data_IF_498935973636
#
_entry.id   IF_498935973636
#
_cell.length_a   1.000
_cell.length_b   1.000
_cell.length_c   1.000
_cell.angle_alpha   90.00
_cell.angle_beta   90.00
_cell.angle_gamma   90.00
#
_symmetry.space_group_name_H-M   'P 1'
#
loop_
_entity.id
_entity.type
_entity.pdbx_description
1 polymer ?
#
# COMPACT_ATOMS: atom_id res chain seq x y z
N UNK A 1 10.94 -12.53 -24.07
CA UNK A 1 10.76 -11.73 -23.21
C UNK A 1 11.23 -10.40 -23.82
N UNK A 2 10.49 -10.02 -23.48
CA UNK A 2 10.49 -8.29 -23.93
C UNK A 2 10.87 -7.12 -22.71
N UNK A 3 11.77 -6.50 -22.95
CA UNK A 3 12.35 -4.95 -22.00
C UNK A 3 11.42 -4.07 -22.66
N UNK A 4 11.21 -3.31 -21.45
CA UNK A 4 10.71 -1.73 -21.58
C UNK A 4 11.26 -0.71 -20.87
N UNK A 5 11.36 0.16 -21.58
CA UNK A 5 11.72 1.36 -20.98
C UNK A 5 10.89 2.77 -21.14
N UNK A 6 10.41 3.12 -19.67
CA UNK A 6 9.09 3.86 -19.47
C UNK A 6 9.65 5.37 -19.51
N UNK A 7 9.36 6.29 -20.47
CA UNK A 7 9.32 7.70 -20.50
C UNK A 7 9.04 8.55 -19.85
N UNK A 8 9.36 9.28 -18.81
CA UNK A 8 8.48 10.38 -18.20
C UNK A 8 8.28 11.73 -19.02
N UNK A 9 7.49 12.17 -19.28
CA UNK A 9 7.45 13.52 -20.37
C UNK A 9 6.72 14.36 -20.05
N UNK A 10 6.66 15.59 -19.78
CA UNK A 10 6.12 16.63 -19.37
C UNK A 10 5.75 17.68 -19.82
N UNK A 11 4.68 16.70 -20.75
CA UNK A 11 3.72 17.22 -22.05
C UNK A 11 4.02 16.95 -23.42
N UNK A 12 3.30 16.95 -24.37
CA UNK A 12 3.82 16.67 -25.63
C UNK A 12 4.91 17.63 -26.73
N UNK A 13 5.12 18.53 -25.76
CA UNK A 13 6.42 19.32 -26.31
C UNK A 13 7.94 18.86 -25.87
N UNK A 14 7.25 18.17 -24.96
CA UNK A 14 8.89 17.32 -24.36
C UNK A 14 9.42 16.55 -25.00
N UNK A 15 10.34 16.95 -26.21
CA UNK A 15 10.68 15.88 -27.26
C UNK A 15 12.29 15.46 -27.03
N UNK A 16 13.00 16.10 -25.75
CA UNK A 16 14.38 16.01 -26.03
C UNK A 16 14.36 14.08 -25.95
N UNK A 17 15.88 14.38 -26.85
CA UNK A 17 16.13 12.81 -26.77
C UNK A 17 16.22 12.24 -25.45
N UNK A 18 15.92 10.85 -25.25
CA UNK A 18 16.33 10.16 -24.12
C UNK A 18 16.94 9.09 -24.70
N UNK A 19 17.90 8.54 -23.95
CA UNK A 19 18.99 7.48 -24.52
C UNK A 19 18.74 6.34 -23.86
N UNK A 20 18.17 4.86 -24.88
CA UNK A 20 17.90 3.92 -23.89
C UNK A 20 19.15 2.61 -23.96
N UNK A 21 19.24 2.15 -22.55
CA UNK A 21 20.37 1.36 -22.07
C UNK A 21 20.77 -0.06 -22.69
N UNK A 22 18.69 -0.47 -22.59
CA UNK A 22 18.65 -1.67 -23.30
C UNK A 22 18.61 -1.18 -24.76
N UNK A 23 19.48 -1.69 -25.86
CA UNK A 23 18.90 -1.67 -27.06
C UNK A 23 17.94 -2.31 -27.69
N UNK A 24 17.22 -3.61 -26.91
CA UNK A 24 16.43 -4.04 -27.43
C UNK A 24 15.02 -4.29 -26.42
N UNK A 25 14.89 -2.77 -25.60
CA UNK A 25 13.49 -2.32 -24.75
C UNK A 25 13.10 -1.76 -25.57
N UNK A 26 11.72 -2.08 -25.41
CA UNK A 26 10.52 -1.39 -26.53
C UNK A 26 9.94 0.23 -25.65
N UNK A 27 10.48 1.11 -26.13
CA UNK A 27 10.44 2.79 -25.29
C UNK A 27 8.78 2.93 -25.33
N UNK A 28 8.22 2.97 -24.05
CA UNK A 28 6.84 3.67 -23.16
C UNK A 28 6.72 5.08 -23.00
N UNK A 29 6.20 5.79 -23.48
CA UNK A 29 6.08 7.42 -23.65
C UNK A 29 5.07 7.54 -22.61
N UNK A 30 5.18 8.28 -21.09
CA UNK A 30 4.34 8.79 -20.00
C UNK A 30 4.32 9.83 -20.15
N UNK A 31 2.73 10.63 -20.79
CA UNK A 31 2.67 12.19 -20.46
C UNK A 31 2.21 12.63 -19.30
N UNK A 32 3.06 13.09 -18.36
CA UNK A 32 2.11 13.29 -17.25
C UNK A 32 1.78 14.70 -17.32
N UNK A 33 1.65 15.75 -18.49
CA UNK A 33 0.75 17.09 -18.51
C UNK A 33 -0.02 17.06 -19.21
N UNK A 34 -1.06 17.17 -19.19
CA UNK A 34 -2.25 17.86 -20.13
C UNK A 34 -2.76 18.22 -21.67
N UNK A 35 -3.59 18.65 -22.15
CA UNK A 35 -3.28 19.83 -22.86
C UNK A 35 -3.44 21.09 -22.70
N UNK A 36 -4.40 21.05 -21.21
CA UNK A 36 -4.30 22.12 -20.66
C UNK A 36 -3.06 22.60 -19.46
N UNK A 37 -2.10 21.96 -20.15
CA UNK A 37 -0.57 22.31 -18.96
C UNK A 37 -0.96 21.99 -17.21
N UNK A 38 -1.53 20.69 -17.25
CA UNK A 38 -2.40 20.28 -16.09
C UNK A 38 -1.59 19.18 -15.55
N UNK A 39 -1.17 18.41 -14.23
CA UNK A 39 -0.47 17.08 -14.37
C UNK A 39 -1.86 16.10 -14.19
N UNK A 40 -1.78 15.37 -15.07
CA UNK A 40 -2.37 14.02 -15.07
C UNK A 40 -2.16 12.78 -14.28
N UNK A 41 -3.61 12.12 -14.23
CA UNK A 41 -3.41 10.67 -13.62
C UNK A 41 -3.74 11.34 -12.27
N UNK A 42 -4.29 12.41 -11.66
CA UNK A 42 -5.09 12.39 -10.67
C UNK A 42 -3.69 13.11 -9.39
N UNK A 43 -2.21 13.59 -10.30
CA UNK A 43 -1.35 14.03 -9.42
C UNK A 43 -2.18 15.63 -9.21
N UNK A 44 -2.27 16.43 -10.57
CA UNK A 44 -2.97 17.66 -10.68
C UNK A 44 -3.90 17.76 -9.40
N UNK A 45 -5.05 16.60 -8.73
CA UNK A 45 -5.91 16.70 -8.35
C UNK A 45 -5.36 16.45 -6.78
N UNK A 46 -4.36 15.96 -6.81
CA UNK A 46 -3.70 16.11 -5.61
C UNK A 46 -3.13 17.91 -5.07
N UNK A 47 -2.29 18.04 -6.03
CA UNK A 47 -1.96 18.92 -5.55
C UNK A 47 -3.18 19.99 -5.59
N UNK A 48 -3.77 20.22 -6.40
CA UNK A 48 -5.37 21.37 -6.16
C UNK A 48 -5.60 21.26 -4.89
N UNK A 49 -5.91 19.72 -4.28
CA UNK A 49 -6.87 19.93 -3.02
C UNK A 49 -5.99 20.15 -2.10
N UNK A 50 -4.29 20.21 -1.82
CA UNK A 50 -3.12 20.39 -1.28
C UNK A 50 -3.08 22.21 -1.20
N UNK A 51 -3.43 22.78 -2.36
CA UNK A 51 -3.45 24.30 -2.58
C UNK A 51 -4.94 24.74 -2.09
N UNK A 52 -5.84 23.84 -2.39
CA UNK A 52 -6.93 24.50 -1.80
C UNK A 52 -6.81 23.93 -0.05
N UNK A 53 -6.22 23.82 0.45
CA UNK A 53 -5.84 23.31 2.16
C UNK A 53 -5.44 24.18 2.32
N UNK A 54 -4.50 25.65 2.05
CA UNK A 54 -3.31 26.49 1.59
C UNK A 54 -2.42 25.81 1.76
N UNK A 55 -1.76 24.81 1.42
CA UNK A 55 -0.73 23.62 1.65
C UNK A 55 -0.22 23.60 -0.15
N UNK A 56 1.53 23.84 0.31
CA UNK A 56 2.83 23.58 -0.49
C UNK A 56 3.15 22.98 -0.61
N UNK A 57 3.33 21.69 -1.25
CA UNK A 57 4.18 20.98 -0.93
C UNK A 57 5.80 21.05 -2.18
N UNK A 58 6.95 20.60 -1.25
CA UNK A 58 8.13 20.80 -1.89
C UNK A 58 8.33 20.17 -3.50
N UNK A 59 8.78 20.62 -4.29
CA UNK A 59 9.17 20.18 -5.59
C UNK A 59 9.89 19.02 -5.80
N UNK A 60 10.50 18.30 -4.63
CA UNK A 60 11.21 17.08 -4.85
C UNK A 60 10.30 16.11 -4.10
N UNK A 61 9.15 16.40 -3.69
CA UNK A 61 8.14 15.45 -3.21
C UNK A 61 6.96 15.52 -4.49
N UNK A 62 7.13 16.77 -5.39
CA UNK A 62 6.42 16.58 -6.73
C UNK A 62 6.94 15.04 -7.67
N UNK A 63 8.01 15.88 -7.71
CA UNK A 63 9.18 14.57 -8.25
C UNK A 63 9.02 13.02 -7.61
N UNK A 64 8.73 12.96 -6.38
CA UNK A 64 8.97 11.79 -6.05
C UNK A 64 7.67 11.04 -6.05
N UNK A 65 6.15 11.71 -6.44
CA UNK A 65 5.15 11.44 -6.76
C UNK A 65 5.27 10.91 -8.01
N UNK A 66 6.08 11.89 -8.87
CA UNK A 66 5.81 11.82 -10.23
C UNK A 66 6.64 10.19 -11.06
N UNK A 67 7.70 9.88 -10.00
CA UNK A 67 8.55 8.69 -9.61
C UNK A 67 7.46 7.74 -9.65
N UNK A 68 6.79 7.85 -8.59
CA UNK A 68 5.51 6.42 -7.96
C UNK A 68 4.69 6.04 -8.82
N UNK A 69 4.18 7.23 -9.77
CA UNK A 69 3.27 7.19 -10.73
C UNK A 69 4.07 6.19 -11.63
N UNK A 70 5.01 6.59 -12.15
CA UNK A 70 5.79 6.02 -13.21
C UNK A 70 6.26 4.44 -12.59
N UNK A 71 6.43 4.27 -12.03
CA UNK A 71 6.34 3.19 -11.27
C UNK A 71 5.35 2.27 -11.03
N UNK A 72 4.00 2.33 -10.70
CA UNK A 72 2.56 2.07 -11.06
C UNK A 72 2.11 1.57 -12.57
N UNK A 73 2.80 2.76 -13.71
CA UNK A 73 2.35 2.58 -14.59
C UNK A 73 3.36 0.98 -15.24
N UNK A 74 4.81 1.15 -14.95
CA UNK A 74 5.99 0.28 -15.24
C UNK A 74 4.78 -1.08 -14.88
N UNK A 75 4.98 -0.90 -13.44
CA UNK A 75 4.28 -2.31 -12.80
C UNK A 75 3.42 -3.30 -13.29
N UNK A 76 2.08 -2.08 -13.57
CA UNK A 76 1.25 -2.60 -14.23
C UNK A 76 0.83 -3.01 -15.30
N UNK A 77 1.78 -2.29 -16.24
CA UNK A 77 1.62 -2.55 -18.16
C UNK A 77 2.44 -3.20 -18.46
N UNK A 78 3.28 -4.01 -17.39
CA UNK A 78 4.20 -5.26 -17.91
C UNK A 78 3.96 -6.52 -17.78
N UNK A 79 3.53 -7.61 -18.26
CA UNK A 79 3.00 -9.00 -17.79
C UNK A 79 4.23 -9.54 -17.51
N UNK A 80 4.14 -10.20 -16.08
CA UNK A 80 5.25 -10.84 -15.29
C UNK A 80 5.02 -12.23 -15.73
N UNK A 81 3.97 -12.58 -16.53
CA UNK A 81 4.07 -13.95 -17.10
C UNK A 81 4.54 -14.45 -18.30
N UNK A 82 4.41 -12.84 -18.93
CA UNK A 82 4.98 -13.16 -20.46
C UNK A 82 6.80 -12.55 -20.26
N UNK A 83 6.78 -11.57 -19.06
CA UNK A 83 8.30 -11.13 -19.54
C UNK A 83 9.13 -11.31 -18.28
N UNK A 84 8.76 -11.85 -17.24
CA UNK A 84 9.78 -12.53 -16.23
C UNK A 84 10.52 -13.85 -16.75
N UNK A 85 12.05 -13.75 -16.51
CA UNK A 85 12.86 -14.95 -16.97
C UNK A 85 12.53 -16.45 -16.41
N UNK A 86 11.91 -16.17 -14.93
CA UNK A 86 11.14 -17.34 -14.11
C UNK A 86 10.09 -17.83 -13.64
N UNK A 87 9.15 -16.43 -14.64
CA UNK A 87 7.78 -16.27 -14.45
C UNK A 87 7.58 -15.10 -13.07
N UNK A 88 8.88 -14.86 -12.57
CA UNK A 88 8.57 -13.80 -11.27
C UNK A 88 8.86 -12.33 -11.29
N UNK A 89 10.63 -12.74 -11.97
CA UNK A 89 11.05 -11.18 -12.00
C UNK A 89 11.07 -10.43 -13.01
N UNK A 90 10.90 -9.15 -13.44
CA UNK A 90 11.04 -8.98 -15.19
C UNK A 90 12.20 -7.89 -14.66
N UNK A 91 12.95 -6.96 -15.73
CA UNK A 91 14.04 -5.79 -16.13
C UNK A 91 12.92 -4.64 -16.26
N UNK A 92 13.13 -3.92 -15.57
CA UNK A 92 12.22 -2.58 -16.01
C UNK A 92 12.77 -1.24 -16.01
N UNK A 93 12.91 -0.34 -16.91
CA UNK A 93 13.63 0.77 -16.82
C UNK A 93 12.72 1.75 -17.03
N UNK A 94 13.10 3.19 -15.98
CA UNK A 94 12.34 4.28 -16.13
C UNK A 94 13.48 5.57 -16.66
N UNK A 95 12.78 6.56 -17.31
CA UNK A 95 13.54 7.68 -16.97
C UNK A 95 12.70 9.13 -16.44
N UNK A 96 12.89 9.76 -15.31
CA UNK A 96 12.14 10.18 -14.53
C UNK A 96 12.34 11.61 -15.23
N UNK A 97 11.86 12.71 -15.57
CA UNK A 97 12.16 14.18 -15.25
C UNK A 97 11.78 14.47 -13.65
N UNK A 98 13.06 15.40 -13.35
CA UNK A 98 13.15 15.53 -11.91
C UNK A 98 13.68 17.50 -11.61
N UNK A 99 13.19 17.87 -11.07
CA UNK A 99 13.40 19.42 -10.58
C UNK A 99 15.26 19.27 -10.67
N UNK A 100 15.86 18.44 -9.36
CA UNK A 100 17.15 18.10 -9.08
C UNK A 100 17.51 16.89 -9.48
N UNK A 101 18.10 17.23 -10.70
CA UNK A 101 18.61 15.72 -11.36
C UNK A 101 20.44 14.91 -10.08
N UNK A 102 21.06 15.56 -9.77
CA UNK A 102 22.13 15.25 -8.68
C UNK A 102 21.75 14.51 -7.84
N UNK A 103 20.61 15.44 -6.95
CA UNK A 103 19.97 14.71 -5.66
C UNK A 103 19.23 13.09 -6.01
N UNK A 104 18.71 13.08 -7.17
CA UNK A 104 17.66 11.96 -7.33
C UNK A 104 18.96 10.97 -8.34
N UNK A 105 19.58 11.33 -9.15
CA UNK A 105 21.02 10.36 -9.36
C UNK A 105 21.88 9.95 -7.93
N UNK A 106 21.81 10.31 -6.68
CA UNK A 106 22.34 9.84 -5.81
C UNK A 106 21.59 8.82 -5.08
N UNK A 107 20.48 8.55 -5.18
CA UNK A 107 19.71 8.00 -5.01
C UNK A 107 18.95 6.64 -5.41
N UNK A 108 20.02 6.00 -6.91
CA UNK A 108 19.45 4.87 -7.52
C UNK A 108 19.57 3.57 -7.37
N UNK A 109 20.83 3.37 -6.40
CA UNK A 109 20.95 2.32 -6.48
C UNK A 109 20.37 1.80 -4.89
N UNK A 110 19.78 2.94 -3.97
CA UNK A 110 18.89 2.80 -3.00
C UNK A 110 17.38 2.47 -3.06
N UNK A 111 17.09 3.10 -4.30
CA UNK A 111 15.57 2.99 -5.07
C UNK A 111 15.69 1.81 -5.77
N UNK A 112 16.63 1.03 -6.33
CA UNK A 112 16.91 0.16 -6.74
C UNK A 112 16.55 -0.92 -5.61
N UNK A 113 17.07 -1.22 -4.97
CA UNK A 113 17.34 -1.91 -3.46
C UNK A 113 16.03 -2.47 -3.35
N UNK A 114 15.11 -0.87 -3.02
CA UNK A 114 14.23 -1.07 -2.20
C UNK A 114 13.05 -0.98 -3.30
N UNK A 115 12.94 -1.35 -4.18
CA UNK A 115 11.85 -1.60 -5.50
C UNK A 115 11.91 -3.08 -5.98
N UNK A 116 13.01 -3.04 -5.92
CA UNK A 116 13.45 -4.62 -5.60
C UNK A 116 12.93 -5.56 -4.68
N UNK A 117 13.06 -5.22 -3.22
CA UNK A 117 12.41 -5.83 -2.01
C UNK A 117 10.88 -5.79 -2.19
N UNK A 118 10.24 -4.71 -3.06
CA UNK A 118 8.85 -4.38 -2.76
C UNK A 118 8.26 -5.61 -3.92
N UNK A 119 8.77 -5.43 -4.92
CA UNK A 119 8.23 -6.29 -6.09
C UNK A 119 8.62 -7.49 -6.72
N UNK A 120 9.94 -7.78 -6.09
CA UNK A 120 10.31 -8.54 -6.89
C UNK A 120 11.25 -8.38 -8.01
N UNK A 121 10.99 -7.08 -8.76
CA UNK A 121 11.43 -6.93 -10.40
C UNK A 121 13.02 -6.13 -9.79
N UNK A 122 13.78 -6.36 -10.97
CA UNK A 122 14.95 -5.11 -11.48
C UNK A 122 14.60 -4.23 -11.99
N UNK A 123 14.53 -3.15 -11.27
CA UNK A 123 14.44 -1.87 -11.52
C UNK A 123 16.03 -0.97 -12.13
N UNK A 124 16.29 -0.04 -12.88
CA UNK A 124 17.08 0.91 -13.46
C UNK A 124 16.18 2.10 -13.53
N UNK A 125 16.67 2.97 -13.13
CA UNK A 125 16.31 4.24 -12.77
C UNK A 125 17.21 5.54 -13.28
N UNK A 126 16.81 6.16 -14.60
CA UNK A 126 17.38 7.20 -15.24
C UNK A 126 16.82 8.75 -14.41
N UNK A 127 17.24 9.75 -14.30
CA UNK A 127 17.07 11.02 -14.34
C UNK A 127 17.65 12.15 -15.19
N UNK A 128 16.50 12.72 -15.43
CA UNK A 128 16.90 13.88 -16.60
C UNK A 128 16.30 14.95 -15.98
N UNK A 129 16.55 16.49 -16.51
CA UNK A 129 15.93 17.64 -16.14
C UNK A 129 14.76 17.78 -16.15
N UNK A 130 13.64 18.14 -15.95
CA UNK A 130 12.30 18.78 -16.15
C UNK A 130 12.44 19.49 -17.45
N UNK A 131 11.53 19.81 -18.73
CA UNK A 131 11.92 21.06 -19.44
C UNK A 131 11.39 22.11 -19.51
N UNK A 132 11.89 22.75 -20.10
CA UNK A 132 11.82 24.31 -19.62
C UNK A 132 10.45 24.67 -19.15
N UNK A 133 10.02 25.64 -19.00
CA UNK A 133 8.48 25.99 -18.20
C UNK A 133 7.66 25.18 -17.28
N UNK A 134 8.27 23.92 -16.91
CA UNK A 134 8.29 23.09 -15.49
C UNK A 134 9.01 22.86 -14.15
N UNK A 135 9.95 24.30 -13.95
CA UNK A 135 10.94 24.50 -13.10
C UNK A 135 9.77 24.30 -11.79
N UNK A 136 8.51 25.06 -11.70
CA UNK A 136 7.74 24.40 -10.50
C UNK A 136 6.44 23.82 -10.66
N UNK A 137 6.39 23.19 -10.05
CA UNK A 137 4.68 22.21 -10.41
C UNK A 137 4.00 22.51 -9.28
N UNK A 138 4.71 22.48 -7.97
CA UNK A 138 4.10 22.80 -6.73
C UNK A 138 2.87 24.30 -6.87
N UNK A 139 1.83 23.83 -6.87
CA UNK A 139 1.11 25.07 -6.78
C UNK A 139 1.34 26.01 -5.74
N UNK A 140 1.52 27.52 -5.67
CA UNK A 140 1.25 28.51 -4.81
C UNK A 140 -0.29 28.80 -4.64
N UNK A 141 0.06 28.55 -3.03
CA UNK A 141 -1.73 28.41 -2.31
C UNK A 141 -2.30 30.05 -2.44
N UNK A 142 -3.38 30.33 -2.68
CA UNK A 142 -3.66 31.55 -2.45
C UNK A 142 -4.97 31.95 -1.64
N UNK A 143 -5.01 30.72 -0.44
CA UNK A 143 -4.84 30.91 0.95
C UNK A 143 -4.68 31.01 1.75
N UNK A 144 -4.84 31.12 3.32
CA UNK A 144 -4.10 30.63 4.21
C UNK A 144 -4.15 29.46 4.79
N UNK A 145 -2.74 28.75 4.94
CA UNK A 145 -3.07 27.13 5.62
C UNK A 145 -4.71 27.21 6.27
N UNK A 146 -4.88 26.34 6.15
CA UNK A 146 -6.07 26.03 6.91
C UNK A 146 -5.62 25.43 8.41
N UNK A 147 -5.62 26.45 9.49
CA UNK A 147 -4.50 25.95 10.49
C UNK A 147 -4.68 24.99 10.99
N UNK A 148 -4.05 23.59 11.64
CA UNK A 148 -4.61 22.53 12.11
C UNK A 148 -4.01 21.63 11.89
N UNK A 149 -3.43 20.84 10.59
CA UNK A 149 -2.67 19.79 10.92
C UNK A 149 -1.33 19.44 11.10
N UNK A 150 -1.41 18.51 12.06
CA UNK A 150 -0.39 18.01 12.98
C UNK A 150 0.45 16.47 12.65
N UNK A 151 0.02 15.77 11.94
CA UNK A 151 0.00 15.17 11.43
C UNK A 151 -0.55 14.33 9.70
N UNK A 152 -0.04 13.41 9.30
CA UNK A 152 -0.46 12.94 8.22
C UNK A 152 -1.02 11.54 8.57
N UNK A 153 -1.94 10.55 8.27
CA UNK A 153 -2.18 8.91 8.35
C UNK A 153 -2.71 8.99 7.41
N UNK A 154 -2.43 7.60 6.56
CA UNK A 154 -2.52 7.00 5.90
C UNK A 154 -3.75 5.89 6.33
N UNK A 155 -4.72 6.51 5.12
CA UNK A 155 -6.15 5.67 5.17
C UNK A 155 -6.61 4.76 3.82
N UNK A 156 -6.84 3.55 3.78
CA UNK A 156 -6.88 2.86 3.25
C UNK A 156 -8.10 2.82 2.83
N UNK A 157 -9.21 2.76 3.67
CA UNK A 157 -10.69 2.14 3.83
C UNK A 157 -10.36 1.15 4.69
N UNK A 158 -10.06 0.32 4.88
CA UNK A 158 -9.78 -0.67 5.88
C UNK A 158 -9.57 -0.74 7.43
N UNK A 159 -10.22 -1.99 7.63
CA UNK A 159 -9.75 -1.81 9.57
C UNK A 159 -9.19 -1.17 10.25
N UNK A 160 -8.02 -1.83 9.82
CA UNK A 160 -6.28 -1.07 10.99
C UNK A 160 -6.48 0.33 10.39
N UNK A 161 -6.22 0.73 9.28
CA UNK A 161 -6.63 2.39 8.48
C UNK A 161 -7.57 3.22 10.05
N UNK A 162 -8.62 2.30 9.49
CA UNK A 162 -9.93 2.94 10.94
C UNK A 162 -9.49 2.83 12.28
N UNK A 163 -8.88 1.63 12.93
CA UNK A 163 -8.55 1.90 13.94
C UNK A 163 -7.07 2.82 14.22
N UNK A 164 -6.34 3.22 13.63
CA UNK A 164 -5.90 4.14 13.64
C UNK A 164 -6.20 5.65 13.14
N UNK A 165 -7.40 6.17 12.43
CA UNK A 165 -7.64 7.18 12.48
C UNK A 165 -8.75 7.84 13.70
N UNK A 166 -9.67 6.45 14.21
CA UNK A 166 -10.04 6.65 15.88
C UNK A 166 -9.17 6.77 16.46
N UNK A 167 -7.98 5.85 16.63
CA UNK A 167 -7.25 6.61 17.83
C UNK A 167 -6.03 7.74 17.95
N UNK A 168 -6.01 7.85 16.49
CA UNK A 168 -5.56 9.66 16.39
C UNK A 168 -6.35 11.20 16.81
N UNK A 169 -7.80 10.94 16.78
CA UNK A 169 -8.61 11.84 16.81
C UNK A 169 -8.77 11.30 18.25
N UNK A 170 -8.93 10.42 18.79
CA UNK A 170 -9.27 10.39 20.04
C UNK A 170 -8.19 10.83 21.10
N UNK A 171 -6.79 11.20 20.80
CA UNK A 171 -5.44 11.40 21.48
C UNK A 171 -5.93 13.25 20.75
N UNK A 172 -7.13 13.50 20.68
CA UNK A 172 -6.96 15.14 20.22
C UNK A 172 -6.09 15.52 19.07
N UNK A 173 -5.42 14.43 18.18
CA UNK A 173 -4.49 14.96 16.87
C UNK A 173 -5.83 15.48 15.82
N UNK A 174 -4.98 16.22 14.82
CA UNK A 174 -5.29 16.44 13.54
C UNK A 174 -4.96 15.97 12.27
N UNK A 175 -4.86 14.98 11.71
CA UNK A 175 -4.46 13.95 10.92
C UNK A 175 -5.11 14.46 9.58
N UNK A 176 -4.36 15.07 8.57
CA UNK A 176 -4.46 15.39 7.56
C UNK A 176 -4.49 13.60 6.77
N UNK A 177 -5.51 12.67 6.53
CA UNK A 177 -6.41 11.39 5.89
C UNK A 177 -5.91 11.38 4.50
N UNK A 178 -4.81 10.52 4.29
CA UNK A 178 -4.75 10.19 2.78
C UNK A 178 -4.81 9.27 1.93
N UNK A 179 -5.91 9.18 1.05
CA UNK A 179 -6.03 7.58 0.62
C UNK A 179 -5.76 7.56 -1.09
N UNK A 180 -5.32 6.55 -1.38
CA UNK A 180 -5.63 6.14 -2.82
C UNK A 180 -7.07 5.28 -3.25
N UNK A 181 -7.32 5.59 -4.84
CA UNK A 181 -8.72 4.38 -4.76
C UNK A 181 -8.22 4.56 -6.61
N UNK A 182 -8.29 2.99 -6.62
CA UNK A 182 -8.63 2.49 -7.98
C UNK A 182 -9.67 2.34 -8.48
N UNK A 183 -10.37 1.59 -7.81
CA UNK A 183 -11.98 0.89 -8.15
C UNK A 183 -12.74 1.46 -7.30
N UNK A 184 -14.19 1.39 -7.51
CA UNK A 184 -15.30 1.77 -6.82
C UNK A 184 -15.67 1.23 -5.35
N UNK A 185 -15.57 0.45 -4.67
CA UNK A 185 -15.43 -0.19 -3.73
C UNK A 185 -14.78 -0.18 -2.19
N UNK A 186 -13.21 0.22 -3.11
CA UNK A 186 -12.51 1.18 -1.61
C UNK A 186 -12.66 2.53 -1.98
N UNK A 187 -13.00 3.53 -2.90
CA UNK A 187 -13.98 4.87 -3.11
C UNK A 187 -15.09 4.68 -2.25
N UNK A 188 -16.01 3.65 -2.49
CA UNK A 188 -17.18 3.69 -1.07
C UNK A 188 -16.92 3.55 0.15
N UNK A 189 -15.87 2.51 0.52
CA UNK A 189 -15.77 2.14 1.95
C UNK A 189 -15.12 3.53 2.47
N UNK A 190 -14.01 4.35 1.52
CA UNK A 190 -13.52 5.24 2.29
C UNK A 190 -14.40 6.49 2.60
N UNK A 191 -15.43 6.57 1.56
CA UNK A 191 -16.26 7.49 2.02
C UNK A 191 -17.37 7.78 2.96
N UNK A 192 -17.70 6.31 3.04
CA UNK A 192 -18.63 5.87 4.21
C UNK A 192 -18.13 6.24 5.37
N UNK A 193 -16.57 5.42 5.50
CA UNK A 193 -15.88 5.93 7.01
C UNK A 193 -15.97 7.58 7.08
N UNK A 194 -15.24 8.23 6.14
CA UNK A 194 -15.21 9.51 6.35
C UNK A 194 -16.51 10.35 6.62
N UNK A 195 -17.40 10.09 6.34
CA UNK A 195 -18.59 10.50 6.55
C UNK A 195 -18.50 10.21 8.16
N UNK A 196 -18.79 9.29 8.86
CA UNK A 196 -19.25 8.32 9.88
C UNK A 196 -17.80 9.23 10.62
N UNK A 197 -16.86 9.32 10.41
CA UNK A 197 -16.02 10.00 11.60
C UNK A 197 -16.26 11.51 12.05
N UNK A 198 -16.74 11.91 10.35
CA UNK A 198 -16.51 13.72 10.96
C UNK A 198 -18.18 13.51 11.02
N UNK A 199 -19.24 12.45 11.81
CA UNK A 199 -20.16 12.89 12.14
C UNK A 199 -20.08 12.76 13.66
N UNK A 200 -18.87 12.10 14.21
CA UNK A 200 -18.04 11.91 15.49
C UNK A 200 -17.22 13.02 15.61
N UNK A 201 -16.00 13.06 15.35
CA UNK A 201 -15.24 14.33 15.28
C UNK A 201 -15.35 15.81 14.90
N UNK A 202 -16.72 15.92 13.84
CA UNK A 202 -16.31 17.11 13.26
C UNK A 202 -15.88 17.10 11.96
N UNK A 203 -15.00 18.48 11.76
CA UNK A 203 -14.51 18.83 10.14
C UNK A 203 -13.34 17.45 10.25
N UNK A 204 -13.22 16.97 9.23
CA UNK A 204 -12.01 16.21 8.67
C UNK A 204 -11.77 16.65 7.69
N UNK A 205 -10.06 16.42 7.39
CA UNK A 205 -9.89 16.63 5.61
C UNK A 205 -9.59 15.18 5.10
N UNK A 206 -9.53 15.09 4.01
CA UNK A 206 -9.02 13.99 3.56
C UNK A 206 -8.23 14.39 1.80
N UNK A 207 -7.22 14.02 2.06
CA UNK A 207 -6.50 14.00 0.44
C UNK A 207 -6.96 12.42 -0.22
N UNK A 208 -7.96 12.66 -1.19
CA UNK A 208 -7.82 11.69 -1.80
C UNK A 208 -7.88 11.69 -3.33
N UNK A 209 -7.46 10.47 -3.86
CA UNK A 209 -6.39 10.77 -5.07
C UNK A 209 -6.51 9.07 -5.98
N UNK A 210 -7.36 9.41 -6.87
CA UNK A 210 -7.14 8.06 -8.02
C UNK A 210 -6.29 8.19 -8.90
N UNK A 211 -5.52 7.10 -9.24
CA UNK A 211 -3.55 7.51 -9.60
C UNK A 211 -3.55 6.20 -10.33
N UNK A 212 -3.29 6.17 -11.22
CA UNK A 212 -3.18 4.78 -11.85
C UNK A 212 -3.64 4.77 -13.37
N UNK A 213 -2.82 3.76 -14.21
CA UNK A 213 -2.70 3.75 -15.49
C UNK A 213 -3.73 2.52 -16.02
N UNK A 214 -4.91 3.06 -16.93
CA UNK A 214 -5.65 1.79 -17.71
C UNK A 214 -4.73 2.08 -18.99
N UNK A 215 -5.68 0.60 -19.84
CA UNK A 215 -5.03 0.47 -21.26
C UNK A 215 -5.32 1.91 -22.41
N UNK A 216 -6.11 2.94 -21.72
CA UNK A 216 -6.01 4.01 -22.72
C UNK A 216 -5.07 4.87 -21.89
N UNK A 217 -4.37 5.53 -21.44
CA UNK A 217 -3.33 5.72 -21.19
C UNK A 217 -2.17 5.49 -20.93
N UNK A 218 -1.91 4.09 -21.45
CA UNK A 218 -0.73 3.33 -22.17
C UNK A 218 -1.01 2.02 -22.66
N UNK A 219 -0.44 1.66 -23.33
CA UNK A 219 -0.59 0.73 -24.76
C UNK A 219 0.68 -0.39 -24.96
N UNK A 220 1.04 -0.92 -23.93
CA UNK A 220 1.74 -1.98 -24.16
C UNK A 220 1.24 -3.51 -24.75
N UNK A 221 0.12 -3.43 -24.75
CA UNK A 221 -0.49 -4.75 -25.40
C UNK A 221 -0.64 -5.77 -24.29
N UNK A 222 -0.13 -5.09 -22.94
CA UNK A 222 -0.18 -5.86 -21.50
C UNK A 222 -0.48 -5.68 -20.20
N UNK A 223 -1.21 -6.25 -19.07
CA UNK A 223 -1.64 -5.94 -18.10
C UNK A 223 -1.08 -7.06 -17.03
N UNK A 224 -0.59 -6.28 -15.52
CA UNK A 224 0.13 -7.01 -14.65
C UNK A 224 -1.00 -6.40 -13.43
N UNK A 225 -1.73 -7.86 -12.86
CA UNK A 225 -2.97 -8.01 -12.19
C UNK A 225 -2.14 -7.44 -10.24
N UNK A 226 -1.11 -7.92 -10.04
CA UNK A 226 -0.79 -8.06 -9.00
C UNK A 226 -0.52 -6.79 -8.11
N UNK A 227 -0.20 -5.84 -8.99
CA UNK A 227 -0.20 -4.49 -8.31
C UNK A 227 1.02 -4.32 -6.93
N UNK A 228 2.23 -5.02 -7.01
CA UNK A 228 2.71 -4.94 -6.33
C UNK A 228 3.86 -3.86 -5.65
N UNK A 229 3.76 -2.79 -6.80
CA UNK A 229 4.61 -1.36 -6.41
C UNK A 229 3.51 -0.31 -5.97
N UNK A 230 1.96 -0.53 -5.70
CA UNK A 230 0.98 -0.15 -5.33
C UNK A 230 1.37 0.48 -3.88
N UNK A 231 2.12 0.14 -2.88
CA UNK A 231 2.48 1.07 -1.64
C UNK A 231 3.27 2.00 -1.77
N UNK A 232 4.57 1.73 -2.62
CA UNK A 232 5.09 3.12 -2.74
C UNK A 232 4.40 4.03 -3.65
N UNK A 233 3.25 4.04 -4.37
CA UNK A 233 2.76 5.20 -4.23
C UNK A 233 1.56 5.75 -3.16
N UNK A 234 1.52 5.16 -2.37
CA UNK A 234 0.54 5.87 -0.91
C UNK A 234 1.97 6.00 0.18
N UNK A 235 3.33 5.84 -0.18
CA UNK A 235 4.17 6.58 0.62
C UNK A 235 4.60 7.46 -0.08
N UNK A 236 4.30 7.96 -1.43
CA UNK A 236 4.83 8.78 -2.14
C UNK A 236 3.52 10.21 -2.04
N UNK A 237 2.38 9.65 -2.48
CA UNK A 237 1.56 10.34 -1.69
C UNK A 237 1.45 11.06 -0.16
N UNK A 238 1.93 10.42 0.89
CA UNK A 238 1.13 10.80 2.27
C UNK A 238 2.75 11.51 2.49
N UNK A 239 3.96 11.64 1.81
CA UNK A 239 5.20 11.88 1.27
C UNK A 239 4.57 14.05 0.91
N UNK A 240 4.49 13.60 0.01
CA UNK A 240 3.83 14.69 -0.72
C UNK A 240 2.95 15.55 0.36
N UNK A 241 1.75 15.28 0.60
CA UNK A 241 0.77 15.29 1.56
C UNK A 241 1.93 16.24 3.03
N UNK A 242 2.60 15.10 3.57
CA UNK A 242 3.36 15.74 4.89
C UNK A 242 4.25 16.92 4.11
N UNK A 243 4.66 16.81 3.11
CA UNK A 243 6.48 17.98 3.20
C UNK A 243 5.59 19.49 2.75
N UNK A 244 4.54 19.20 2.73
CA UNK A 244 3.13 20.63 2.32
C UNK A 244 3.43 21.33 3.92
N UNK A 245 3.23 19.89 5.09
CA UNK A 245 3.60 20.78 6.85
C UNK A 245 4.48 21.65 6.95
N UNK A 246 4.47 22.60 7.82
CA UNK A 246 6.02 23.61 8.25
C UNK A 246 6.95 22.79 9.25
N UNK A 247 6.91 21.68 9.17
CA UNK A 247 7.02 21.22 10.81
C UNK A 247 7.87 19.91 10.24
N UNK A 248 8.93 19.35 10.52
CA UNK A 248 9.04 17.66 10.66
C UNK A 248 7.90 16.73 10.77
N UNK A 249 7.51 16.06 10.08
CA UNK A 249 6.23 15.58 10.42
C UNK A 249 5.71 13.98 10.00
N UNK A 250 5.56 13.40 11.07
CA UNK A 250 5.18 11.99 11.23
C UNK A 250 3.90 11.64 10.15
N UNK A 251 4.63 10.81 9.36
CA UNK A 251 3.49 10.21 8.40
C UNK A 251 2.82 8.58 9.51
N UNK A 252 1.94 8.50 9.89
CA UNK A 252 1.21 7.02 10.20
C UNK A 252 0.93 6.33 9.17
N UNK A 253 0.93 4.97 9.28
CA UNK A 253 0.96 3.71 8.62
C UNK A 253 0.19 2.79 9.15
N UNK A 254 -0.79 3.13 9.38
CA UNK A 254 -1.39 1.88 10.08
C UNK A 254 -1.90 0.60 9.83
N UNK A 255 -0.67 -0.54 10.23
CA UNK A 255 -0.93 -1.72 9.86
C UNK A 255 -0.36 -2.62 10.54
N UNK A 256 -1.06 -3.94 11.16
CA UNK A 256 -1.20 -4.44 12.22
C UNK A 256 0.29 -5.31 11.62
N UNK A 257 1.58 -5.74 12.38
CA UNK A 257 2.23 -6.44 12.39
C UNK A 257 2.54 -7.86 11.84
N UNK A 258 1.68 -8.77 11.78
CA UNK A 258 1.08 -10.10 10.95
C UNK A 258 1.37 -9.92 9.54
N UNK A 259 0.60 -8.50 8.61
CA UNK A 259 0.10 -8.14 8.05
C UNK A 259 1.34 -7.72 7.39
N UNK A 260 2.19 -6.93 7.93
CA UNK A 260 3.52 -5.95 8.01
C UNK A 260 4.63 -7.11 7.61
N UNK A 261 4.66 -8.16 8.33
CA UNK A 261 5.82 -8.64 8.19
C UNK A 261 5.97 -9.77 7.79
N UNK A 262 4.51 -10.36 6.55
CA UNK A 262 3.84 -11.03 5.55
C UNK A 262 4.78 -12.26 5.36
N UNK A 263 4.96 -13.18 6.54
CA UNK A 263 5.39 -14.35 6.53
C UNK A 263 4.64 -15.71 5.94
N UNK A 264 5.78 -15.79 4.65
CA UNK A 264 5.06 -16.81 3.54
C UNK A 264 4.50 -18.25 4.59
N UNK A 265 3.04 -18.52 4.34
CA UNK A 265 2.23 -19.56 4.90
C UNK A 265 2.68 -20.73 4.25
N UNK A 266 3.23 -21.00 3.27
CA UNK A 266 3.44 -21.99 2.00
C UNK A 266 4.74 -22.07 1.41
N UNK A 267 5.46 -23.28 1.27
CA UNK A 267 6.70 -23.14 0.53
C UNK A 267 6.42 -22.59 -0.82
N UNK A 268 6.02 -22.77 -1.25
CA UNK A 268 5.29 -22.74 -2.72
C UNK A 268 5.03 -21.00 -3.01
N UNK A 269 5.05 -20.53 -1.90
CA UNK A 269 4.67 -19.01 -1.38
C UNK A 269 5.90 -17.44 -1.36
N UNK A 270 7.15 -18.74 -1.58
CA UNK A 270 8.05 -17.49 -1.11
C UNK A 270 8.12 -16.80 -1.91
N UNK A 271 8.22 -15.30 -1.72
CA UNK A 271 8.41 -13.99 -2.91
C UNK A 271 7.74 -12.88 -2.15
N UNK A 272 7.63 -12.31 -3.63
CA UNK A 272 6.64 -11.24 -3.76
C UNK A 272 5.15 -11.64 -3.84
N UNK A 273 5.21 -12.68 -4.22
CA UNK A 273 3.03 -12.82 -3.95
C UNK A 273 2.37 -12.19 -2.94
N UNK A 274 3.16 -11.85 -1.94
CA UNK A 274 2.16 -10.82 -1.14
C UNK A 274 2.95 -10.10 -0.81
N UNK A 275 1.83 -8.73 -0.71
CA UNK A 275 2.68 -7.55 -0.09
C UNK A 275 2.93 -7.01 0.34
N UNK A 276 4.66 -6.58 0.36
CA UNK A 276 5.88 -6.41 1.51
C UNK A 276 5.33 -4.50 2.24
N UNK A 277 3.64 -3.90 2.59
CA UNK A 277 4.10 -2.41 2.36
C UNK A 277 5.00 -1.98 4.02
N UNK A 278 4.23 -2.76 4.34
CA UNK A 278 5.18 -2.01 5.93
C UNK A 278 5.83 -3.05 6.83
N UNK A 279 6.47 -4.13 5.58
CA UNK A 279 7.31 -4.98 6.36
C UNK A 279 8.56 -3.80 6.81
N UNK A 280 9.53 -4.07 7.64
CA UNK A 280 10.25 -3.05 8.76
C UNK A 280 11.42 -2.59 7.45
N UNK A 281 11.95 -3.25 6.89
CA UNK A 281 13.25 -3.34 6.01
C UNK A 281 12.69 -2.50 5.34
N UNK A 282 11.61 -2.41 4.77
CA UNK A 282 10.91 -1.59 3.18
C UNK A 282 10.98 -0.22 3.93
N UNK A 283 10.02 -0.34 4.74
CA UNK A 283 10.01 0.99 5.83
C UNK A 283 11.34 1.82 5.77
N UNK A 284 11.77 1.29 6.67
CA UNK A 284 13.40 1.77 6.50
C UNK A 284 14.49 2.16 5.67
N UNK A 285 13.97 1.53 4.36
CA UNK A 285 14.84 2.51 2.96
C UNK A 285 13.61 3.34 1.93
N UNK A 286 12.74 3.32 2.79
CA UNK A 286 11.94 4.68 2.42
C UNK A 286 11.94 5.55 3.16
N UNK A 287 12.10 5.52 4.42
CA UNK A 287 12.69 6.59 5.43
C UNK A 287 14.03 7.38 5.05
N UNK A 288 15.09 5.96 4.59
CA UNK A 288 16.53 6.56 4.42
C UNK A 288 16.27 7.42 2.94
N UNK A 289 15.34 7.29 1.97
CA UNK A 289 15.30 7.71 1.09
C UNK A 289 14.73 9.14 0.65
N UNK A 290 13.84 9.41 1.54
CA UNK A 290 13.32 10.53 2.02
C UNK A 290 13.77 11.64 2.98
N UNK A 291 14.88 10.85 3.74
CA UNK A 291 15.49 11.46 4.43
C UNK A 291 16.85 12.25 3.90
N UNK A 292 17.53 11.06 3.18
CA UNK A 292 18.13 11.35 1.51
C UNK A 292 17.83 12.65 0.45
N UNK A 293 16.63 12.57 0.03
CA UNK A 293 15.99 13.67 -0.86
C UNK A 293 15.29 15.26 -0.11
N UNK A 294 16.06 15.52 1.58
CA UNK A 294 15.84 16.74 2.39
C UNK A 294 14.42 16.77 2.29
N UNK A 295 13.58 15.76 2.26
CA UNK A 295 11.75 15.69 2.52
C UNK A 295 11.73 15.72 4.55
N UNK A 296 11.00 16.16 4.99
CA UNK A 296 11.31 16.36 6.23
C UNK A 296 10.03 15.50 7.05
N UNK A 297 10.38 14.26 6.58
CA UNK A 297 9.16 13.54 6.87
C UNK A 297 9.75 12.49 7.17
N UNK A 298 8.77 11.55 8.41
CA UNK A 298 9.15 9.91 8.27
C UNK A 298 7.70 9.13 8.77
N UNK A 299 8.01 8.27 7.94
CA UNK A 299 6.44 7.13 8.15
C UNK A 299 7.26 6.23 9.47
N UNK A 300 6.09 5.98 10.57
CA UNK A 300 5.79 5.93 11.54
C UNK A 300 4.63 4.51 11.04
N UNK A 301 4.64 3.62 11.47
CA UNK A 301 3.73 2.29 11.83
C UNK A 301 3.78 1.79 13.11
N UNK A 302 2.56 2.45 13.99
CA UNK A 302 2.59 2.55 15.86
C UNK A 302 2.35 0.55 15.85
N UNK A 303 1.83 0.18 14.88
CA UNK A 303 0.78 -0.77 15.16
C UNK A 303 1.97 -2.57 14.85
N UNK A 304 3.25 -1.73 14.37
CA UNK A 304 4.18 -3.40 14.02
C UNK A 304 4.62 -4.33 14.69
N UNK A 305 4.00 -4.33 15.67
CA UNK A 305 4.23 -5.13 17.24
C UNK A 305 3.00 -5.86 17.77
N UNK A 306 1.86 -5.55 16.99
CA UNK A 306 0.32 -5.81 17.05
C UNK A 306 -0.41 -6.56 16.43
N UNK A 307 -1.04 -7.78 16.84
CA UNK A 307 -2.09 -8.29 15.86
C UNK A 307 -3.14 -7.40 15.15
N UNK A 308 -4.25 -8.32 14.47
CA UNK A 308 -5.08 -7.28 14.48
C UNK A 308 -6.16 -7.57 15.49
N UNK A 309 -5.93 -8.39 15.91
CA UNK A 309 -6.97 -9.26 16.97
C UNK A 309 -6.53 -7.90 18.38
N UNK A 310 -5.34 -7.48 18.45
CA UNK A 310 -4.84 -7.17 19.71
C UNK A 310 -5.19 -5.42 19.30
N UNK A 311 -5.00 -4.90 18.11
CA UNK A 311 -5.72 -3.32 17.82
C UNK A 311 -7.01 -3.38 17.64
N UNK A 312 -8.09 -4.11 17.46
CA UNK A 312 -9.33 -4.39 17.93
C UNK A 312 -9.58 -4.10 19.43
N UNK A 313 -9.02 -4.72 20.22
CA UNK A 313 -9.29 -4.61 21.49
C UNK A 313 -8.64 -3.08 22.11
N UNK A 314 -7.64 -2.94 21.78
CA UNK A 314 -6.63 -1.96 21.97
C UNK A 314 -7.36 -0.33 21.69
N UNK A 315 -8.33 -0.85 20.59
CA UNK A 315 -8.85 0.77 19.67
C UNK A 315 -9.65 1.88 21.25
N UNK A 316 -9.11 2.93 21.02
CA UNK A 316 -9.23 4.03 21.53
C UNK A 316 -11.00 4.42 21.84
N UNK A 317 -11.48 4.22 21.13
CA UNK A 317 -13.68 4.14 21.00
C UNK A 317 -13.79 3.34 20.22
N UNK A 318 -13.56 1.83 21.09
CA UNK A 318 -14.22 0.63 20.34
C UNK A 318 -15.52 0.56 20.45
N UNK A 319 -16.62 1.47 21.37
CA UNK A 319 -17.58 1.51 21.15
C UNK A 319 -18.18 2.10 20.27
N UNK A 320 -17.72 3.63 19.40
CA UNK A 320 -17.73 3.69 17.79
C UNK A 320 -17.40 2.95 17.40
N UNK A 321 -16.18 2.27 17.03
CA UNK A 321 -15.20 1.03 16.26
C UNK A 321 -16.71 -0.08 15.95
N UNK A 322 -17.15 -0.32 16.89
CA UNK A 322 -18.61 -1.20 17.02
C UNK A 322 -19.43 -1.18 15.63
N UNK A 323 -20.23 0.55 15.76
CA UNK A 323 -21.01 1.13 14.80
C UNK A 323 -20.54 1.00 13.64
N UNK A 324 -18.79 1.30 13.47
CA UNK A 324 -18.37 1.77 11.90
C UNK A 324 -17.83 0.65 10.81
N UNK A 325 -17.09 -0.58 11.72
CA UNK A 325 -16.58 -1.65 11.04
C UNK A 325 -17.03 -2.11 10.17
N UNK A 326 -18.42 -2.11 9.84
CA UNK A 326 -18.86 -3.22 9.04
C UNK A 326 -18.98 -2.06 7.68
N UNK A 327 -18.26 -0.93 7.90
CA UNK A 327 -17.99 -0.06 6.40
C UNK A 327 -16.66 -0.36 5.96
N UNK A 328 -15.98 -0.75 6.82
CA UNK A 328 -14.35 -1.15 6.25
C UNK A 328 -14.28 -2.08 5.35
N UNK A 329 -13.41 -1.96 4.59
CA UNK A 329 -13.06 -3.02 3.57
C UNK A 329 -11.56 -3.55 3.86
N UNK A 330 -11.25 -4.97 4.24
CA UNK A 330 -10.22 -5.50 4.30
C UNK A 330 -10.00 -6.71 3.15
N UNK A 331 -10.49 -6.59 3.03
CA UNK A 331 -10.73 -7.89 1.41
C UNK A 331 -9.83 -7.46 0.05
N UNK A 332 -9.02 -8.16 -0.78
CA UNK A 332 -7.53 -7.91 -1.39
C UNK A 332 -8.56 -7.95 -3.22
N UNK A 333 -9.53 -8.56 -2.94
CA UNK A 333 -10.18 -8.33 -3.75
C UNK A 333 -11.67 -8.57 -4.30
N UNK A 334 -12.66 -7.51 -3.94
CA UNK A 334 -14.11 -7.77 -3.21
C UNK A 334 -15.15 -7.56 -4.90
N UNK A 335 -14.24 -7.34 -5.26
CA UNK A 335 -14.76 -7.01 -6.85
C UNK A 335 -15.24 -8.68 -6.90
N UNK A 336 -14.26 -9.92 -6.71
CA UNK A 336 -14.64 -10.93 -7.30
C UNK A 336 -15.80 -11.45 -7.08
N UNK A 337 -16.52 -10.62 -6.16
CA UNK A 337 -17.36 -11.65 -5.20
C UNK A 337 -18.56 -11.51 -6.72
N UNK A 338 -18.73 -10.99 -7.87
CA UNK A 338 -19.41 -10.21 -9.02
C UNK A 338 -19.65 -11.74 -9.50
N UNK A 339 -18.09 -12.60 -9.98
CA UNK A 339 -18.07 -13.84 -10.73
C UNK A 339 -19.15 -15.11 -10.19
N UNK A 340 -19.52 -14.42 -9.17
CA UNK A 340 -20.79 -15.73 -8.17
C UNK A 340 -21.94 -15.10 -8.18
N UNK A 341 -22.26 -13.88 -8.92
CA UNK A 341 -23.14 -13.21 -8.99
C UNK A 341 -24.17 -12.28 -7.71
N UNK A 342 -22.78 -12.08 -7.12
CA UNK A 342 -23.07 -11.14 -5.38
C UNK A 342 -22.51 -10.10 -6.42
N UNK A 343 -23.11 -9.08 -5.22
CA UNK A 343 -22.50 -7.58 -5.30
C UNK A 343 -21.43 -7.56 -4.29
N UNK A 344 -20.21 -6.66 -4.41
CA UNK A 344 -18.98 -6.53 -4.12
C UNK A 344 -19.16 -6.69 -2.78
N UNK A 345 -18.20 -7.61 -2.07
CA UNK A 345 -18.21 -7.75 -0.47
C UNK A 345 -17.31 -8.81 -0.43
N UNK A 346 -16.05 -8.91 1.30
CA UNK A 346 -15.61 -9.59 1.85
C UNK A 346 -15.50 -11.18 1.29
N UNK A 347 -14.77 -11.37 0.47
CA UNK A 347 -14.39 -13.04 0.18
C UNK A 347 -14.67 -14.33 1.39
N UNK A 348 -14.29 -13.98 2.53
CA UNK A 348 -14.35 -14.90 4.09
C UNK A 348 -13.09 -16.05 3.85
N UNK A 349 -12.05 -15.76 2.74
CA UNK A 349 -11.38 -16.38 2.74
C UNK A 349 -9.85 -16.43 2.55
N UNK A 350 -9.57 -14.94 1.61
CA UNK A 350 -8.42 -14.55 1.73
C UNK A 350 -7.41 -14.02 2.90
N UNK A 351 -6.41 -14.11 2.77
CA UNK A 351 -5.32 -13.54 3.78
C UNK A 351 -5.89 -12.10 4.99
N UNK A 352 -6.32 -11.66 4.07
CA UNK A 352 -6.28 -10.44 4.78
C UNK A 352 -8.43 -10.43 5.95
N UNK A 353 -8.91 -11.22 4.99
CA UNK A 353 -10.45 -11.71 5.20
C UNK A 353 -10.66 -12.71 6.44
N UNK A 354 -9.58 -13.64 6.52
CA UNK A 354 -9.02 -14.81 7.64
C UNK A 354 -8.67 -14.05 9.09
N UNK A 355 -7.91 -13.27 8.78
CA UNK A 355 -7.12 -12.60 9.73
C UNK A 355 -8.46 -11.31 10.62
N UNK A 356 -8.80 -10.62 9.47
CA UNK A 356 -10.12 -10.04 10.13
C UNK A 356 -11.04 -10.81 10.81
N UNK A 357 -11.61 -12.03 10.40
CA UNK A 357 -12.50 -12.82 11.23
C UNK A 357 -11.88 -13.18 12.40
N UNK A 358 -10.50 -13.13 12.35
CA UNK A 358 -9.85 -13.91 13.64
C UNK A 358 -9.87 -12.82 14.43
N UNK A 359 -10.00 -11.29 14.25
CA UNK A 359 -9.89 -10.25 14.77
C UNK A 359 -11.35 -9.77 15.12
N UNK A 360 -12.48 -10.25 14.84
CA UNK A 360 -13.91 -9.30 15.26
C UNK A 360 -14.75 -10.61 15.37
N UNK A 361 -14.27 -11.30 17.25
CA UNK A 361 -15.00 -12.43 17.88
C UNK A 361 -15.78 -11.59 18.82
N UNK A 362 -16.66 -12.54 19.16
CA UNK A 362 -17.49 -12.36 20.74
C UNK A 362 -16.99 -11.95 21.85
N UNK A 363 -15.43 -13.33 21.70
CA UNK A 363 -14.74 -13.55 22.66
C UNK A 363 -13.58 -11.64 22.75
N UNK A 364 -13.70 -11.30 22.16
CA UNK A 364 -13.14 -9.34 21.78
C UNK A 364 -13.81 -8.60 21.61
N UNK A 365 -15.39 -9.33 22.32
CA UNK A 365 -16.04 -7.68 22.29
C UNK A 365 -16.86 -7.45 21.21
N UNK A 366 -16.39 -8.12 20.02
CA UNK A 366 -17.00 -7.39 18.53
C UNK A 366 -18.11 -8.80 17.86
N UNK A 367 -18.86 -8.69 17.59
CA UNK A 367 -19.84 -9.66 16.89
C UNK A 367 -19.31 -9.36 15.53
N UNK A 368 -18.64 -10.01 14.34
CA UNK A 368 -18.52 -9.50 12.92
C UNK A 368 -19.50 -9.46 12.32
N UNK A 369 -20.30 -7.62 12.12
CA UNK A 369 -21.23 -7.52 11.19
C UNK A 369 -20.78 -7.71 9.22
N UNK A 370 -19.66 -8.19 9.28
CA UNK A 370 -19.55 -8.05 7.63
C UNK A 370 -20.04 -9.29 6.90
N UNK A 371 -20.58 -8.71 5.88
CA UNK A 371 -21.27 -9.85 5.38
C UNK A 371 -20.13 -10.16 3.56
N UNK A 372 -19.92 -11.94 4.28
CA UNK A 372 -19.16 -12.55 3.37
C UNK A 372 -19.61 -13.37 2.47
N UNK A 373 -18.93 -13.29 0.80
CA UNK A 373 -19.21 -14.13 0.08
C UNK A 373 -19.20 -15.95 0.80
N UNK A 374 -18.01 -16.43 1.16
CA UNK A 374 -18.30 -17.22 1.92
C UNK A 374 -18.90 -16.99 3.35
N UNK A 375 -20.08 -17.25 3.64
CA UNK A 375 -20.54 -16.79 5.14
C UNK A 375 -19.82 -17.57 6.48
N UNK A 376 -19.93 -18.98 6.30
CA UNK A 376 -19.22 -19.68 7.38
C UNK A 376 -17.66 -20.78 6.62
N UNK A 377 -17.34 -20.60 7.50
CA UNK A 377 -16.22 -21.20 7.32
C UNK A 377 -16.31 -23.13 7.07
N UNK A 378 -17.00 -23.34 8.58
CA UNK A 378 -16.59 -24.47 9.25
C UNK A 378 -18.57 -25.08 8.90
N UNK A 379 -19.32 -25.02 7.88
CA UNK A 379 -20.59 -25.17 7.58
C UNK A 379 -20.12 -26.72 6.82
N UNK A 380 -19.40 -26.68 5.88
CA UNK A 380 -19.23 -27.66 5.09
C UNK A 380 -17.32 -27.86 4.89
N UNK A 381 -16.86 -28.52 4.03
CA UNK A 381 -15.03 -29.35 3.48
C UNK A 381 -15.16 -27.67 2.49
N UNK A 382 -13.88 -27.40 2.80
CA UNK A 382 -13.21 -26.30 1.45
C UNK A 382 -12.37 -26.99 0.75
N UNK A 383 -12.75 -26.68 -0.51
CA UNK A 383 -11.91 -27.50 -1.64
C UNK A 383 -10.30 -27.27 -1.32
N UNK A 384 -9.55 -27.53 -1.17
CA UNK A 384 -8.23 -26.85 -1.03
C UNK A 384 -7.70 -26.34 -2.39
N UNK A 385 -8.05 -26.92 -3.45
CA UNK A 385 -7.52 -26.50 -4.94
C UNK A 385 -8.53 -25.30 -5.63
N UNK A 386 -8.67 -24.85 -4.66
CA UNK A 386 -9.84 -23.67 -5.11
C UNK A 386 -9.31 -22.48 -4.42
N UNK A 387 -9.75 -21.25 -5.07
CA UNK A 387 -9.35 -19.97 -3.96
C UNK A 387 -10.30 -19.50 -2.89
N UNK A 388 -11.24 -20.99 -2.09
CA UNK A 388 -11.64 -20.98 -1.24
C UNK A 388 -11.06 -21.73 0.43
N UNK A 389 -10.11 -22.54 -0.51
CA UNK A 389 -9.50 -23.51 0.57
C UNK A 389 -8.28 -23.54 0.36
N UNK A 390 -7.63 -22.70 -0.41
CA UNK A 390 -5.91 -22.69 -0.55
C UNK A 390 -5.63 -22.20 0.80
N UNK A 391 -5.84 -20.63 1.08
CA UNK A 391 -5.43 -19.70 2.47
C UNK A 391 -5.77 -20.34 3.62
N UNK A 392 -7.03 -20.97 4.13
CA UNK A 392 -7.72 -21.51 4.76
C UNK A 392 -6.78 -22.81 5.27
N UNK A 393 -6.15 -23.74 4.13
CA UNK A 393 -5.20 -24.56 4.32
C UNK A 393 -3.53 -24.13 5.07
N UNK A 394 -3.09 -22.97 3.82
CA UNK A 394 -1.58 -22.75 4.49
C UNK A 394 -1.84 -22.04 5.35
N UNK A 395 -2.96 -21.31 6.27
CA UNK A 395 -2.90 -21.26 7.47
C UNK A 395 -2.98 -22.46 8.68
N UNK A 396 -3.89 -23.28 8.70
CA UNK A 396 -3.55 -24.68 8.76
C UNK A 396 -2.26 -25.47 9.15
N UNK A 397 -2.09 -25.75 7.94
CA UNK A 397 -0.24 -25.75 8.38
C UNK A 397 0.77 -25.14 8.59
N UNK A 398 0.48 -23.56 8.63
CA UNK A 398 1.54 -22.93 9.47
C UNK A 398 0.96 -22.87 10.94
N UNK A 399 0.00 -22.75 11.33
CA UNK A 399 -0.07 -22.71 12.57
C UNK A 399 0.01 -24.55 13.49
N UNK A 400 -0.11 -25.50 12.41
CA UNK A 400 0.21 -27.16 13.11
C UNK A 400 1.61 -26.89 12.65
N UNK A 401 2.49 -26.66 12.40
CA UNK A 401 4.43 -26.44 12.29
C UNK A 401 4.25 -25.66 13.37
N UNK A 402 4.04 -24.60 13.41
CA UNK A 402 4.38 -23.71 14.82
C UNK A 402 3.79 -24.61 16.07
N UNK A 403 2.82 -25.31 16.02
CA UNK A 403 2.32 -25.71 17.68
C UNK A 403 3.25 -27.19 17.77
N UNK A 404 3.88 -27.62 16.87
CA UNK A 404 4.67 -28.42 16.92
C UNK A 404 6.29 -28.43 17.04
N UNK A 405 6.35 -27.05 17.05
CA UNK A 405 8.10 -26.37 16.73
C UNK A 405 8.22 -25.01 16.65
N UNK A 406 7.64 -24.69 18.51
CA UNK A 406 7.28 -22.91 18.21
C UNK A 406 9.01 -22.19 18.07
N UNK A 407 10.05 -22.39 17.92
CA UNK A 407 11.29 -21.95 17.83
C UNK A 407 11.21 -21.63 16.31
N UNK A 408 10.53 -22.20 15.38
CA UNK A 408 10.68 -22.20 14.08
C UNK A 408 10.21 -20.67 13.43
N UNK A 409 9.40 -20.14 14.88
CA UNK A 409 9.09 -18.58 14.50
C UNK A 409 10.11 -18.10 14.09
N UNK A 410 11.02 -18.05 15.09
CA UNK A 410 12.77 -17.13 14.85
C UNK A 410 12.98 -17.12 13.48
N UNK A 411 12.74 -18.35 12.85
CA UNK A 411 13.55 -18.31 11.64
C UNK A 411 12.55 -18.10 10.26
N UNK A 412 11.04 -18.50 10.45
CA UNK A 412 10.28 -18.04 9.84
C UNK A 412 10.03 -16.09 9.62
N UNK A 413 10.51 -15.27 10.59
CA UNK A 413 10.04 -14.16 10.14
C UNK A 413 11.08 -13.66 9.54
N UNK A 414 12.36 -13.91 9.11
CA UNK A 414 13.08 -13.51 8.46
C UNK A 414 13.07 -13.91 6.80
N UNK A 415 12.51 -15.01 6.44
CA UNK A 415 11.94 -14.92 5.45
C UNK A 415 11.60 -14.14 4.48
N UNK A 416 10.37 -13.26 4.57
CA UNK A 416 10.06 -11.98 4.01
C UNK A 416 11.17 -11.65 4.00
N UNK A 417 12.10 -10.95 4.50
CA UNK A 417 13.28 -10.12 4.34
C UNK A 417 13.78 -9.81 5.44
N UNK A 418 15.06 -9.07 5.78
CA UNK A 418 16.16 -8.67 6.77
C UNK A 418 15.03 -8.05 7.75
N UNK A 419 15.45 -8.36 9.33
CA UNK A 419 15.03 -7.53 10.11
C UNK A 419 16.45 -6.85 11.24
N UNK A 420 17.32 -6.16 10.23
CA UNK A 420 18.60 -5.82 10.75
C UNK A 420 18.84 -4.49 11.31
N UNK A 421 17.88 -3.68 10.81
CA UNK A 421 17.69 -2.29 10.91
C UNK A 421 17.31 -1.66 12.43
N UNK A 422 16.51 -2.98 12.94
CA UNK A 422 16.07 -2.34 14.29
C UNK A 422 16.03 -3.72 15.01
N UNK A 423 17.06 -4.51 15.16
CA UNK A 423 17.04 -5.54 16.36
C UNK A 423 16.66 -5.62 17.59
N UNK A 424 16.47 -4.22 18.42
CA UNK A 424 16.42 -4.80 19.48
C UNK A 424 14.40 -4.88 19.67
N UNK A 425 13.82 -4.93 18.43
CA UNK A 425 12.56 -5.26 17.87
C UNK A 425 11.99 -6.37 17.56
N UNK A 426 13.11 -6.98 17.42
CA UNK A 426 13.21 -8.48 16.73
C UNK A 426 12.30 -9.74 17.67
N UNK A 427 12.47 -9.58 18.88
CA UNK A 427 11.86 -10.75 20.09
C UNK A 427 10.06 -10.20 19.47
N UNK A 428 9.54 -8.78 19.66
CA UNK A 428 8.17 -8.06 19.11
C UNK A 428 8.02 -8.65 18.01
N UNK A 429 8.51 -9.08 17.14
CA UNK A 429 8.18 -9.27 15.47
C UNK A 429 7.94 -10.53 16.10
N UNK A 430 8.74 -11.69 16.04
CA UNK A 430 8.86 -13.11 16.50
C UNK A 430 7.29 -13.21 17.34
N UNK A 431 7.28 -12.42 18.44
CA UNK A 431 5.84 -12.16 19.31
C UNK A 431 4.51 -12.12 18.44
N UNK A 432 4.75 -11.02 17.86
CA UNK A 432 3.11 -10.54 16.74
C UNK A 432 3.16 -11.93 15.91
N UNK A 433 4.29 -12.13 15.12
CA UNK A 433 3.68 -13.72 14.78
C UNK A 433 3.42 -14.90 15.23
N UNK A 434 4.22 -14.93 15.86
CA UNK A 434 3.27 -16.13 16.82
C UNK A 434 1.31 -15.67 17.49
N UNK A 435 1.29 -14.53 17.74
CA UNK A 435 0.14 -14.25 18.62
C UNK A 435 -1.01 -13.88 17.32
N UNK A 436 -0.43 -13.38 15.99
CA UNK A 436 -1.29 -13.44 14.96
C UNK A 436 -1.68 -14.94 14.37
N UNK A 437 -0.95 -16.16 14.54
CA UNK A 437 -0.95 -17.15 13.81
C UNK A 437 -1.85 -18.05 15.15
N UNK A 438 -1.78 -17.60 16.38
CA UNK A 438 -2.96 -18.05 17.29
C UNK A 438 -4.08 -17.74 17.11
N UNK A 439 -4.38 -16.10 16.78
CA UNK A 439 -5.57 -16.13 16.59
C UNK A 439 -6.51 -16.49 15.57
N UNK A 440 -5.71 -16.79 14.35
CA UNK A 440 -5.95 -17.46 13.00
C UNK A 440 -6.34 -18.89 13.28
N UNK A 441 -5.53 -19.52 14.06
CA UNK A 441 -5.69 -20.75 14.71
C UNK A 441 -7.08 -21.13 15.21
N UNK A 442 -6.97 -20.53 16.19
CA UNK A 442 -8.38 -20.58 16.66
C UNK A 442 -9.78 -20.48 16.15
N UNK A 443 -9.73 -19.15 15.08
CA UNK A 443 -10.89 -18.99 14.11
C UNK A 443 -10.89 -20.33 13.48
N UNK A 444 -9.52 -20.62 12.64
CA UNK A 444 -10.02 -22.08 12.08
C UNK A 444 -10.09 -23.82 12.74
N UNK A 445 -9.97 -23.32 13.82
CA UNK A 445 -9.85 -25.20 14.73
C UNK A 445 -11.18 -25.83 14.51
N UNK A 446 -12.13 -25.65 13.92
CA UNK A 446 -13.19 -26.72 13.43
C UNK A 446 -13.28 -26.48 11.61
N UNK A 447 -12.65 -25.74 11.16
CA UNK A 447 -12.47 -25.83 9.78
C UNK A 447 -12.44 -26.95 9.16
N UNK A 448 -12.77 -27.34 8.26
CA UNK A 448 -12.22 -28.67 7.03
C UNK A 448 -12.26 -27.68 6.10
N UNK A 449 -10.83 -28.33 5.19
CA UNK A 449 -10.24 -28.11 4.19
C UNK A 449 -9.06 -29.36 3.94
N UNK A 450 -9.93 -29.58 2.56
CA UNK A 450 -9.61 -31.41 1.74
C UNK A 450 -9.15 -30.74 0.44
N UNK A 451 -8.59 -31.02 -0.79
CA UNK A 451 -8.65 -31.47 -1.88
C UNK A 451 -10.41 -32.54 -2.10
N UNK A 452 -10.97 -31.63 -2.90
CA UNK A 452 -12.37 -31.96 -3.58
C UNK A 452 -12.11 -34.22 -4.36
#
# INVERSE_FOLDING_TARGET
>A
MRRFAFIGRMGVLDTAAVSIVQPDAVPVEVQFVNTFSRLDYGIGDALEKLKTLGLCPSETAVDFLILAALINAADTRVSRARNAQNGWTRELDLTVPVSDVALWRSQTDLLGRTLRFLTGDHWRIFFRERPPGFSSLAPVPTVMALAGFDEVCLFSGGLDSLIGAIDLFDRGRRPLLVSHYWDSETSKAQQALLNQLGKKVGEIHALRTRLGFDKNHIDTGEIEETQRGRSFLFFALATLAASSLAKTVQVVVPENGLIGLNVPLDPLRLGALSTRTTHPFYMARINELIANLGIPVTLVNPYRHTTKGEMVVACKDLPFLRQVVASSMSCSSPAKARYKRMSPRHCGTCVPCLIRRASLTPSLGIVDPTLYAVPSLDDHTLDTRSAEGEHVRSFQLMVDKLAAAPHLADALVRLPGPLADAPSELADYIGVFRRGMAEVGSLLKKVKAKPA
#
